data_IF_450764147122
#
_entry.id   IF_450764147122
#
_cell.length_a   1.000
_cell.length_b   1.000
_cell.length_c   1.000
_cell.angle_alpha   90.00
_cell.angle_beta   90.00
_cell.angle_gamma   90.00
#
_symmetry.space_group_name_H-M   'P 1'
#
loop_
_entity.id
_entity.type
_entity.pdbx_description
1 polymer ?
#
# COMPACT_ATOMS: atom_id res chain seq x y z
N UNK A 1 -47.45 -89.04 43.26
CA UNK A 1 -46.18 -89.30 43.03
C UNK A 1 -46.07 -88.71 41.87
N UNK A 2 -44.92 -87.96 41.46
CA UNK A 2 -43.59 -88.06 41.29
C UNK A 2 -43.68 -87.15 40.46
N UNK A 3 -42.59 -85.89 41.23
CA UNK A 3 -41.00 -85.12 40.34
C UNK A 3 -40.98 -84.28 38.71
N UNK A 4 -41.17 -83.18 39.37
CA UNK A 4 -40.17 -82.54 38.21
C UNK A 4 -39.16 -82.86 38.31
N UNK A 5 -38.51 -82.72 37.30
CA UNK A 5 -37.39 -81.74 36.97
C UNK A 5 -37.15 -80.67 36.51
N UNK A 6 -36.50 -79.62 36.53
CA UNK A 6 -35.91 -78.21 36.26
C UNK A 6 -35.08 -78.25 35.07
N UNK A 7 -35.70 -77.36 33.95
CA UNK A 7 -34.62 -77.19 32.71
C UNK A 7 -34.53 -75.48 32.97
N UNK A 8 -33.06 -75.26 32.64
CA UNK A 8 -32.70 -73.61 33.31
C UNK A 8 -32.93 -73.03 31.21
N UNK A 9 -33.95 -71.93 31.32
CA UNK A 9 -33.83 -71.61 30.11
C UNK A 9 -33.05 -70.65 30.02
N UNK A 10 -31.85 -70.60 28.95
CA UNK A 10 -30.67 -69.88 28.41
C UNK A 10 -31.43 -68.60 27.63
N UNK A 11 -30.99 -67.73 28.20
CA UNK A 11 -31.44 -65.80 27.78
C UNK A 11 -30.08 -66.46 26.84
N UNK A 12 -30.50 -66.31 25.38
CA UNK A 12 -29.65 -65.78 24.85
C UNK A 12 -29.73 -64.16 24.39
N UNK A 13 -28.91 -63.20 25.15
CA UNK A 13 -28.50 -61.98 25.11
C UNK A 13 -27.87 -61.10 23.42
N UNK A 14 -28.77 -61.17 22.90
CA UNK A 14 -28.51 -60.48 21.02
C UNK A 14 -27.59 -59.32 22.30
N UNK A 15 -26.44 -59.18 21.63
CA UNK A 15 -25.69 -57.95 22.08
C UNK A 15 -25.65 -57.24 20.48
N UNK A 16 -26.56 -55.84 20.44
CA UNK A 16 -26.61 -54.72 19.89
C UNK A 16 -25.23 -54.30 19.90
N UNK A 17 -24.32 -54.46 19.07
CA UNK A 17 -22.78 -54.13 18.69
C UNK A 17 -23.00 -52.45 17.67
N UNK A 18 -23.53 -51.36 18.42
CA UNK A 18 -23.38 -50.37 18.04
C UNK A 18 -22.15 -49.62 17.41
N UNK A 19 -21.96 -49.87 16.00
CA UNK A 19 -21.15 -49.23 15.28
C UNK A 19 -21.47 -47.39 15.65
N UNK A 20 -20.51 -47.11 16.56
CA UNK A 20 -20.68 -45.70 16.46
C UNK A 20 -19.42 -45.52 15.33
N UNK A 21 -20.25 -44.85 14.06
CA UNK A 21 -19.30 -44.06 13.13
C UNK A 21 -19.02 -42.39 13.32
N UNK A 22 -17.81 -42.69 13.67
CA UNK A 22 -17.52 -40.78 13.79
C UNK A 22 -17.30 -40.37 12.95
N UNK A 23 -18.14 -39.86 12.52
CA UNK A 23 -18.14 -38.83 11.34
C UNK A 23 -16.98 -37.90 11.30
N UNK A 24 -16.12 -37.95 11.49
CA UNK A 24 -15.10 -36.74 10.93
C UNK A 24 -15.47 -35.81 10.11
N UNK A 25 -15.92 -34.61 10.35
CA UNK A 25 -16.64 -33.62 9.41
C UNK A 25 -15.41 -33.34 9.62
N UNK A 26 -13.77 -33.02 8.38
CA UNK A 26 -13.07 -31.88 8.18
C UNK A 26 -13.38 -30.82 7.25
N UNK A 27 -13.58 -29.91 8.39
CA UNK A 27 -14.12 -28.28 7.14
C UNK A 27 -12.81 -28.48 6.95
N UNK A 28 -12.75 -28.74 5.94
CA UNK A 28 -12.08 -27.76 5.14
C UNK A 28 -12.56 -26.43 4.95
N UNK A 29 -11.55 -25.72 5.65
CA UNK A 29 -12.52 -23.99 5.87
C UNK A 29 -10.98 -23.85 4.03
N UNK A 30 -12.69 -23.45 3.53
CA UNK A 30 -12.23 -22.63 2.12
C UNK A 30 -11.44 -21.13 2.38
N UNK A 31 -9.92 -21.61 2.95
CA UNK A 31 -9.39 -19.99 2.89
C UNK A 31 -9.62 -18.94 2.06
N UNK A 32 -10.59 -18.68 2.02
CA UNK A 32 -10.58 -17.31 0.70
C UNK A 32 -9.17 -16.28 1.53
N UNK A 33 -8.93 -15.27 0.49
CA UNK A 33 -7.77 -14.90 0.95
C UNK A 33 -7.70 -14.28 2.08
N UNK A 34 -7.04 -13.92 3.27
CA UNK A 34 -7.00 -13.34 4.81
C UNK A 34 -6.84 -11.85 4.13
N UNK A 35 -8.17 -11.10 4.68
CA UNK A 35 -8.74 -10.00 4.59
C UNK A 35 -7.93 -9.02 5.50
N UNK A 36 -7.16 -8.33 5.27
CA UNK A 36 -5.96 -7.61 5.93
C UNK A 36 -6.46 -6.88 6.27
N UNK A 37 -6.85 -6.24 7.30
CA UNK A 37 -7.36 -5.09 8.25
C UNK A 37 -6.35 -3.58 8.04
N UNK A 38 -6.41 -2.79 7.09
CA UNK A 38 -5.80 -1.68 7.04
C UNK A 38 -6.48 -0.58 7.91
N UNK A 39 -5.10 0.34 8.54
CA UNK A 39 -4.87 1.01 9.48
C UNK A 39 -4.47 1.88 8.92
N UNK A 40 -4.67 3.35 9.97
CA UNK A 40 -4.48 4.38 9.92
C UNK A 40 -5.23 5.40 8.85
N UNK A 41 -6.03 5.12 8.21
CA UNK A 41 -7.20 5.78 7.38
C UNK A 41 -7.96 7.23 8.16
N UNK A 42 -7.51 7.57 9.52
CA UNK A 42 -7.67 8.86 10.08
C UNK A 42 -6.55 9.70 10.19
N UNK A 43 -5.54 8.80 10.43
CA UNK A 43 -3.94 9.66 10.15
C UNK A 43 -4.01 10.33 8.80
N UNK A 44 -4.36 9.28 7.69
CA UNK A 44 -4.00 10.00 6.17
C UNK A 44 -5.48 10.82 5.91
N UNK A 45 -6.12 11.09 6.17
CA UNK A 45 -7.13 11.60 6.32
C UNK A 45 -6.56 13.32 6.58
N UNK A 46 -6.13 13.00 7.80
CA UNK A 46 -5.57 14.11 8.87
C UNK A 46 -4.68 15.04 7.77
N UNK A 47 -3.70 14.51 7.61
CA UNK A 47 -2.56 14.49 6.79
C UNK A 47 -2.71 15.34 5.35
N UNK A 48 -3.75 14.80 4.86
CA UNK A 48 -4.29 15.00 3.16
C UNK A 48 -5.56 15.79 3.09
N UNK A 49 -5.79 16.05 3.90
CA UNK A 49 -7.46 16.39 3.65
C UNK A 49 -7.33 17.78 3.49
N UNK A 50 -8.16 18.48 2.35
CA UNK A 50 -7.85 19.71 2.32
C UNK A 50 -6.85 20.60 1.27
N UNK A 51 -5.75 19.82 1.23
CA UNK A 51 -4.90 19.93 0.50
C UNK A 51 -5.19 19.32 -1.26
N UNK A 52 -5.19 20.26 -2.29
CA UNK A 52 -5.63 19.82 -3.56
C UNK A 52 -4.89 19.39 -4.25
N UNK A 53 -5.31 18.07 -4.74
CA UNK A 53 -4.18 17.03 -5.53
C UNK A 53 -4.87 16.97 -6.77
N UNK A 54 -3.63 17.00 -7.42
CA UNK A 54 -4.11 16.55 -9.08
C UNK A 54 -3.15 15.15 -9.48
N UNK A 55 -3.59 14.12 -9.94
CA UNK A 55 -3.00 13.00 -10.45
C UNK A 55 -1.75 12.83 -9.23
N UNK A 56 -0.12 12.82 -9.69
CA UNK A 56 0.47 12.77 -8.53
C UNK A 56 0.93 13.61 -7.70
N UNK A 57 0.50 15.22 -8.26
CA UNK A 57 0.94 16.29 -7.30
C UNK A 57 -0.34 16.98 -5.95
N UNK A 58 0.40 17.35 -4.82
CA UNK A 58 -0.10 16.93 -3.66
C UNK A 58 0.46 18.77 -3.74
N UNK A 59 -0.83 19.62 -3.17
CA UNK A 59 -0.12 21.09 -3.16
C UNK A 59 -1.37 22.19 -4.18
N UNK A 60 -0.98 23.01 -4.10
CA UNK A 60 -1.27 23.89 -5.23
C UNK A 60 -0.59 24.02 -6.20
N UNK A 61 -1.58 24.18 -7.56
CA UNK A 61 -0.93 24.25 -8.92
C UNK A 61 -0.18 25.05 -9.47
N UNK A 62 -0.30 25.91 -9.04
CA UNK A 62 1.03 27.11 -8.78
C UNK A 62 1.62 27.64 -8.31
N UNK A 63 2.02 26.60 -7.30
CA UNK A 63 2.95 26.66 -6.11
C UNK A 63 4.15 26.56 -7.33
N UNK A 64 5.54 27.81 -7.25
CA UNK A 64 6.67 27.70 -7.34
C UNK A 64 7.94 26.83 -7.58
N UNK A 65 7.61 26.29 -5.81
CA UNK A 65 8.72 24.96 -5.78
C UNK A 65 7.30 23.47 -5.70
N UNK A 66 8.74 23.07 -6.78
CA UNK A 66 8.33 21.60 -6.83
C UNK A 66 9.33 20.03 -5.79
N UNK A 67 8.47 19.86 -5.20
CA UNK A 67 9.61 18.65 -4.52
C UNK A 67 8.76 17.33 -4.98
N UNK A 68 9.69 16.60 -5.81
CA UNK A 68 9.87 15.10 -6.49
C UNK A 68 10.15 14.47 -5.63
N UNK A 69 9.17 13.65 -4.78
CA UNK A 69 9.80 12.43 -4.34
C UNK A 69 9.93 11.31 -5.09
N UNK A 70 10.81 10.78 -5.29
CA UNK A 70 10.97 9.68 -5.89
C UNK A 70 11.13 7.95 -4.76
N UNK A 71 10.51 7.11 -4.84
CA UNK A 71 10.35 6.58 -3.92
C UNK A 71 9.87 5.40 -4.62
N UNK A 72 10.03 3.90 -3.76
CA UNK A 72 9.90 2.90 -3.94
C UNK A 72 8.49 1.82 -3.54
N UNK A 73 7.58 1.96 -3.16
CA UNK A 73 6.19 1.43 -2.65
C UNK A 73 6.45 0.29 -2.26
N UNK A 74 7.33 -0.70 -2.31
CA UNK A 74 7.83 -2.00 -2.03
C UNK A 74 9.08 -2.22 -1.35
N UNK A 75 9.82 -0.96 -1.21
CA UNK A 75 11.13 -1.03 -0.18
C UNK A 75 10.41 -0.76 1.05
N UNK A 76 11.06 -2.01 2.05
CA UNK A 76 10.58 -2.16 3.30
C UNK A 76 11.45 -1.27 4.56
N UNK A 77 12.18 -0.62 4.17
CA UNK A 77 13.12 0.40 4.75
C UNK A 77 12.64 1.82 4.19
N UNK A 78 11.53 2.29 3.51
CA UNK A 78 10.94 3.33 2.79
C UNK A 78 9.69 3.83 3.52
N UNK A 79 8.99 3.27 4.33
CA UNK A 79 7.71 3.27 4.91
C UNK A 79 8.48 4.60 6.11
N UNK A 80 10.02 4.28 6.44
CA UNK A 80 10.45 5.37 7.98
C UNK A 80 10.54 6.58 7.33
N UNK A 81 11.00 6.87 5.95
CA UNK A 81 11.38 7.85 5.10
C UNK A 81 9.72 8.58 4.97
N UNK A 82 9.17 7.73 4.85
CA UNK A 82 7.57 8.66 4.45
C UNK A 82 7.39 8.90 5.54
N UNK A 83 7.09 8.09 6.26
CA UNK A 83 6.15 8.44 7.73
C UNK A 83 6.96 9.99 8.07
N UNK A 84 8.54 9.50 8.82
CA UNK A 84 8.81 10.51 9.68
C UNK A 84 9.80 11.99 8.73
N UNK A 85 9.87 12.07 7.26
CA UNK A 85 10.29 12.71 6.50
C UNK A 85 9.23 13.46 5.68
N UNK A 86 8.40 12.64 4.76
CA UNK A 86 7.70 13.20 3.47
C UNK A 86 5.88 13.78 4.09
N UNK A 87 5.97 13.36 5.42
CA UNK A 87 4.63 13.28 6.03
C UNK A 87 4.89 14.58 6.55
N UNK A 88 6.27 15.37 7.25
CA UNK A 88 6.07 16.55 7.93
C UNK A 88 6.64 17.72 6.65
N UNK A 89 6.72 17.07 5.36
CA UNK A 89 6.92 17.90 4.33
C UNK A 89 5.57 18.23 4.11
N UNK A 90 4.65 17.48 3.62
CA UNK A 90 3.12 17.85 3.47
C UNK A 90 2.74 18.80 4.18
N UNK A 91 2.72 18.36 5.52
CA UNK A 91 2.37 19.74 6.45
C UNK A 91 3.13 20.98 6.41
N UNK A 92 4.21 20.61 6.22
CA UNK A 92 4.95 22.07 6.15
C UNK A 92 5.08 23.14 4.68
N UNK A 93 5.29 22.50 3.64
CA UNK A 93 4.89 22.78 2.21
C UNK A 93 3.42 22.83 1.37
N UNK A 94 2.82 21.44 1.25
CA UNK A 94 1.96 21.56 0.48
C UNK A 94 0.86 21.94 1.02
N UNK A 95 0.27 21.55 2.48
CA UNK A 95 -0.06 22.44 3.20
C UNK A 95 -0.78 24.00 3.87
N UNK A 96 0.72 24.08 3.37
CA UNK A 96 0.71 26.06 3.59
C UNK A 96 0.52 26.53 1.95
N UNK A 97 0.81 25.89 1.31
CA UNK A 97 0.62 26.26 -0.16
C UNK A 97 2.69 27.09 -0.46
N UNK A 98 3.43 27.09 -0.11
CA UNK A 98 4.75 26.81 0.11
C UNK A 98 5.63 26.17 -1.28
N UNK A 99 5.05 25.51 -1.26
CA UNK A 99 5.64 24.33 -2.60
C UNK A 99 4.27 23.16 -2.99
N UNK A 100 4.37 22.52 -3.64
CA UNK A 100 4.03 21.01 -4.24
C UNK A 100 4.49 20.01 -4.02
N UNK A 101 4.17 18.93 -3.17
CA UNK A 101 4.64 17.63 -3.40
C UNK A 101 4.32 16.91 -4.94
N UNK A 102 5.45 16.24 -5.14
CA UNK A 102 4.90 15.45 -6.76
C UNK A 102 5.04 13.93 -6.42
N UNK A 103 4.88 12.29 -6.38
CA UNK A 103 5.72 11.30 -6.20
C UNK A 103 5.63 10.75 -7.48
N UNK A 104 7.05 10.23 -7.88
CA UNK A 104 7.68 9.63 -8.91
C UNK A 104 8.13 8.17 -8.73
N UNK A 105 7.17 7.07 -9.16
CA UNK A 105 7.27 5.98 -8.64
C UNK A 105 8.94 5.20 -9.26
N UNK A 106 9.75 4.89 -8.67
CA UNK A 106 10.90 4.16 -8.94
C UNK A 106 10.66 2.72 -8.48
N UNK A 107 11.94 1.64 -9.46
CA UNK A 107 11.81 0.42 -8.45
C UNK A 107 13.59 0.09 -7.85
N UNK A 108 13.28 0.22 -7.05
CA UNK A 108 14.74 -0.45 -6.65
C UNK A 108 15.41 -1.46 -6.32
N UNK A 109 14.94 -2.72 -7.01
CA UNK A 109 15.19 -3.90 -8.02
C UNK A 109 14.86 -5.14 -8.05
N UNK A 110 13.11 -5.10 -7.85
CA UNK A 110 12.17 -6.56 -8.26
C UNK A 110 11.40 -6.29 -9.24
N UNK A 111 10.92 -6.73 -10.22
CA UNK A 111 9.89 -6.79 -11.07
C UNK A 111 8.58 -6.58 -10.49
N UNK A 112 8.81 -7.26 -9.30
CA UNK A 112 7.36 -7.22 -8.51
C UNK A 112 6.99 -5.31 -8.15
N UNK A 113 7.75 -4.55 -8.07
CA UNK A 113 7.38 -3.38 -7.31
C UNK A 113 6.42 -2.54 -8.49
N UNK A 114 6.41 -2.79 -9.68
CA UNK A 114 5.87 -2.30 -10.82
C UNK A 114 4.34 -2.37 -10.17
N UNK A 115 4.05 -3.09 -9.63
CA UNK A 115 2.97 -4.03 -9.43
C UNK A 115 1.92 -2.81 -8.65
N UNK A 116 2.87 -2.38 -7.44
CA UNK A 116 2.07 -1.49 -6.48
C UNK A 116 2.22 -0.01 -7.21
N UNK A 117 3.31 0.23 -7.94
CA UNK A 117 3.33 1.63 -8.35
C UNK A 117 2.14 2.01 -9.79
N UNK A 118 1.83 0.86 -10.03
CA UNK A 118 0.39 0.88 -11.07
C UNK A 118 -0.59 1.40 -9.88
N UNK A 119 -0.78 0.46 -9.41
CA UNK A 119 -1.92 0.44 -8.43
C UNK A 119 -1.98 1.97 -7.77
N UNK A 120 -1.19 2.89 -7.20
CA UNK A 120 -0.68 4.00 -6.82
C UNK A 120 -1.18 4.84 -7.90
N UNK A 121 -0.11 4.73 -9.16
CA UNK A 121 -0.54 6.03 -10.40
C UNK A 121 -1.87 6.11 -10.51
N UNK A 122 -2.71 4.84 -10.68
CA UNK A 122 -4.44 4.32 -10.70
C UNK A 122 -5.01 5.29 -10.25
N UNK A 123 -4.61 5.38 -9.06
CA UNK A 123 -5.40 6.09 -7.53
C UNK A 123 -5.20 7.43 -8.32
N UNK A 124 -4.25 7.95 -8.74
CA UNK A 124 -3.89 9.33 -9.32
C UNK A 124 -5.43 10.00 -10.24
N UNK A 125 -5.39 8.75 -10.96
CA UNK A 125 -6.69 9.20 -11.70
C UNK A 125 -7.93 9.58 -11.37
N UNK A 126 -8.34 9.27 -9.59
CA UNK A 126 -9.38 10.03 -9.15
C UNK A 126 -8.57 10.92 -7.79
N UNK A 127 -7.61 11.71 -8.08
CA UNK A 127 -6.99 12.80 -7.13
C UNK A 127 -7.14 11.85 -5.55
N UNK A 128 -6.20 10.58 -5.88
CA UNK A 128 -6.33 9.70 -4.63
C UNK A 128 -4.99 9.16 -4.75
N UNK A 129 -3.80 9.64 -5.53
CA UNK A 129 -2.67 8.77 -4.99
C UNK A 129 -2.39 9.15 -3.67
N UNK A 130 -1.79 10.27 -3.01
CA UNK A 130 -0.97 10.82 -2.08
C UNK A 130 -1.90 9.64 -0.81
N UNK A 131 -3.45 9.63 -0.43
CA UNK A 131 -4.34 8.93 -0.04
C UNK A 131 -3.93 7.40 0.01
N UNK A 132 -3.48 6.82 -1.50
CA UNK A 132 -3.25 5.65 -1.27
C UNK A 132 -2.24 4.80 -1.06
N UNK A 133 -0.90 6.06 -1.43
CA UNK A 133 0.50 5.80 -1.23
C UNK A 133 0.44 5.89 0.23
N UNK A 134 0.20 6.91 1.28
CA UNK A 134 0.62 6.84 2.48
C UNK A 134 -0.22 5.43 3.35
N UNK A 135 -1.36 5.06 3.30
CA UNK A 135 -2.00 4.05 3.63
C UNK A 135 -1.40 3.12 3.37
N UNK A 136 -0.66 2.68 2.05
CA UNK A 136 0.23 1.56 1.54
C UNK A 136 1.72 1.48 2.35
N UNK A 137 2.08 2.51 2.21
CA UNK A 137 3.37 2.93 3.83
C UNK A 137 3.19 2.47 5.25
N UNK A 138 1.89 2.73 5.78
CA UNK A 138 1.31 2.31 6.82
C UNK A 138 1.05 1.40 7.36
N UNK A 139 0.80 0.26 6.00
CA UNK A 139 0.44 -0.87 6.12
C UNK A 139 1.10 -2.04 5.53
N UNK A 140 2.45 -1.78 5.27
CA UNK A 140 3.23 -2.30 4.59
C UNK A 140 3.70 -3.72 5.07
N UNK A 141 3.92 -3.61 6.72
CA UNK A 141 4.50 -4.35 7.79
C UNK A 141 3.37 -5.74 7.92
N UNK A 142 2.12 -4.97 7.87
CA UNK A 142 0.97 -6.37 7.34
C UNK A 142 0.65 -6.72 5.78
N UNK A 143 1.23 -6.61 4.92
CA UNK A 143 1.50 -7.31 4.16
C UNK A 143 2.14 -8.37 4.38
N UNK A 144 1.45 -9.86 3.42
CA UNK A 144 2.04 -11.34 3.97
C UNK A 144 3.32 -11.85 3.08
N UNK A 145 4.39 -11.67 3.90
CA UNK A 145 5.67 -11.78 3.13
C UNK A 145 6.43 -11.23 2.70
N UNK A 146 6.27 -9.77 3.24
CA UNK A 146 6.26 -8.19 2.44
C UNK A 146 6.47 -8.29 1.16
N UNK A 147 5.08 -9.20 0.80
CA UNK A 147 4.66 -9.27 -0.97
C UNK A 147 3.39 -8.33 -1.23
N UNK A 148 3.19 -7.60 -1.70
CA UNK A 148 2.19 -6.42 -2.25
C UNK A 148 1.45 -7.62 -3.16
N UNK A 149 0.44 -8.04 -2.41
CA UNK A 149 -0.58 -8.73 -3.28
C UNK A 149 -1.72 -8.31 -3.78
N UNK A 150 -2.10 -8.54 -4.81
CA UNK A 150 -3.53 -7.98 -5.38
C UNK A 150 -4.54 -7.07 -4.61
N UNK A 151 -4.53 -8.21 -3.51
CA UNK A 151 -5.95 -8.54 -2.35
C UNK A 151 -5.33 -7.06 -1.37
N UNK A 152 -4.75 -6.95 -0.89
CA UNK A 152 -4.35 -6.16 -0.44
C UNK A 152 -3.86 -4.37 -1.15
N UNK A 153 -3.31 -4.91 -2.37
CA UNK A 153 -3.61 -3.41 -3.13
C UNK A 153 -5.06 -3.05 -3.08
N UNK A 154 -5.82 -3.78 -3.25
CA UNK A 154 -6.98 -3.50 -3.27
C UNK A 154 -8.07 -3.28 -1.63
N UNK A 155 -7.47 -3.37 -1.06
CA UNK A 155 -7.77 -3.70 0.81
C UNK A 155 -7.35 -2.25 1.27
N UNK A 156 -6.23 -1.63 0.38
CA UNK A 156 -5.64 -0.21 0.48
C UNK A 156 -6.54 0.58 -0.32
N UNK A 157 -7.39 0.43 -1.34
CA UNK A 157 -8.00 1.44 -1.89
C UNK A 157 -9.42 1.38 -1.66
N UNK A 158 -9.96 0.24 -0.78
CA UNK A 158 -11.46 0.48 -0.21
C UNK A 158 -11.21 1.07 1.54
N UNK A 159 -10.04 1.57 1.95
CA UNK A 159 -9.92 2.16 2.83
C UNK A 159 -9.85 3.67 2.83
N UNK A 160 -9.48 4.12 1.36
CA UNK A 160 -9.91 5.40 0.67
C UNK A 160 -10.94 5.80 0.36
N UNK A 161 -11.47 7.39 1.29
CA UNK A 161 -12.52 7.59 1.05
C UNK A 161 -12.96 7.80 -0.73
N UNK A 162 -14.22 7.65 -1.25
CA UNK A 162 -14.69 8.23 -2.09
C UNK A 162 -14.04 7.12 -3.49
N UNK A 163 -13.49 6.19 -3.17
CA UNK A 163 -12.50 6.08 -4.45
C UNK A 163 -13.58 4.92 -5.32
N UNK A 164 -13.30 4.42 -6.12
CA UNK A 164 -14.12 3.99 -7.19
C UNK A 164 -13.04 2.90 -7.78
N UNK A 165 -13.49 1.56 -7.16
CA UNK A 165 -12.19 0.66 -7.45
C UNK A 165 -12.32 -0.29 -8.92
N UNK A 166 -13.72 0.03 -9.25
CA UNK A 166 -13.93 -0.44 -11.15
C UNK A 166 -12.72 0.31 -11.35
N UNK A 167 -13.27 1.60 -11.55
CA UNK A 167 -12.60 2.61 -12.29
C UNK A 167 -10.80 2.23 -11.97
N UNK A 168 -10.74 2.66 -11.27
CA UNK A 168 -9.16 2.10 -10.50
C UNK A 168 -8.64 0.82 -11.13
N UNK A 169 -9.70 -0.84 -11.36
CA UNK A 169 -9.00 -1.46 -11.30
C UNK A 169 -9.20 -1.48 -13.19
N UNK A 170 -9.91 -0.64 -14.03
CA UNK A 170 -9.78 -0.52 -14.91
C UNK A 170 -8.48 0.08 -15.68
N UNK A 171 -8.21 1.53 -14.85
CA UNK A 171 -6.88 2.34 -14.47
C UNK A 171 -5.55 1.46 -14.79
N UNK A 172 -5.54 0.61 -13.77
CA UNK A 172 -4.30 0.51 -13.94
C UNK A 172 -3.65 -0.62 -14.40
N UNK A 173 -4.59 -1.15 -15.50
CA UNK A 173 -4.49 -1.79 -16.69
C UNK A 173 -4.05 -1.13 -18.01
N UNK A 174 -4.45 0.07 -17.72
CA UNK A 174 -4.17 1.44 -18.73
C UNK A 174 -2.81 1.84 -19.60
N UNK A 175 -2.29 2.03 -20.66
CA UNK A 175 -1.42 2.31 -21.13
C UNK A 175 -0.65 3.56 -20.83
N UNK A 176 -1.52 4.55 -20.67
CA UNK A 176 -1.38 6.12 -19.50
C UNK A 176 -1.16 5.86 -18.34
N UNK A 177 -1.42 4.85 -17.48
CA UNK A 177 -0.76 4.42 -15.90
C UNK A 177 0.61 3.86 -16.48
N UNK A 178 0.92 2.53 -17.23
CA UNK A 178 2.12 2.17 -17.39
C UNK A 178 3.27 3.13 -17.73
N UNK A 179 2.91 4.15 -18.57
CA UNK A 179 4.34 5.24 -19.45
C UNK A 179 3.86 5.98 -18.45
N UNK A 180 3.07 6.42 -17.58
CA UNK A 180 3.95 7.55 -16.61
C UNK A 180 4.78 6.64 -15.40
N UNK A 181 4.65 5.46 -15.10
CA UNK A 181 5.51 4.97 -14.22
C UNK A 181 6.88 4.85 -14.70
N UNK A 182 6.59 4.43 -16.31
CA UNK A 182 7.97 3.98 -16.70
C UNK A 182 8.55 5.23 -17.37
N UNK A 183 7.86 6.66 -17.42
CA UNK A 183 8.50 7.60 -17.46
C UNK A 183 9.06 8.44 -15.94
N UNK A 184 8.50 7.86 -14.79
CA UNK A 184 9.26 8.32 -13.81
C UNK A 184 10.78 7.60 -13.81
N UNK A 185 10.38 6.02 -13.94
CA UNK A 185 12.04 5.13 -14.25
C UNK A 185 13.08 6.02 -14.88
N UNK A 186 12.88 6.28 -16.14
CA UNK A 186 13.53 7.26 -17.03
C UNK A 186 14.08 8.39 -16.51
N UNK A 187 13.02 9.57 -16.00
CA UNK A 187 13.77 10.61 -15.95
C UNK A 187 14.71 10.02 -14.31
N UNK A 188 14.56 9.36 -13.47
CA UNK A 188 15.34 8.73 -12.30
C UNK A 188 16.88 8.46 -12.93
N UNK A 189 16.59 7.63 -14.25
CA UNK A 189 17.99 7.40 -14.77
C UNK A 189 18.52 8.32 -15.38
N UNK A 190 17.90 9.38 -15.73
CA UNK A 190 18.67 10.58 -16.03
C UNK A 190 19.12 11.51 -15.46
N UNK A 191 18.45 11.43 -14.40
CA UNK A 191 19.09 12.15 -12.80
C UNK A 191 19.87 11.93 -12.75
N UNK A 192 20.43 10.27 -12.67
CA UNK A 192 21.77 9.51 -12.46
C UNK A 192 21.18 9.65 -10.62
N UNK A 193 19.68 9.36 -10.26
CA UNK A 193 19.44 8.58 -9.00
C UNK A 193 19.82 7.47 -8.90
N UNK A 194 20.23 7.16 -7.51
CA UNK A 194 20.92 5.99 -7.24
C UNK A 194 19.71 5.20 -6.70
N UNK A 195 19.49 3.84 -7.12
CA UNK A 195 18.40 2.68 -6.10
C UNK A 195 18.82 2.59 -4.63
N UNK A 196 19.62 3.06 -4.11
CA UNK A 196 19.50 2.94 -3.13
C UNK A 196 18.97 2.83 -1.89
N UNK A 197 18.12 3.76 -1.85
CA UNK A 197 16.88 4.60 -0.72
C UNK A 197 15.63 5.76 -1.68
N UNK A 198 15.25 6.08 -1.15
CA UNK A 198 14.30 7.16 -1.47
C UNK A 198 15.07 8.67 -2.16
N UNK A 199 14.75 9.31 -2.97
CA UNK A 199 15.63 10.61 -3.81
C UNK A 199 14.61 11.96 -3.76
N UNK A 200 14.98 12.82 -3.55
CA UNK A 200 14.12 13.77 -3.87
C UNK A 200 15.14 14.98 -4.52
N UNK A 201 14.01 15.12 -5.37
CA UNK A 201 14.26 16.79 -6.54
C UNK A 201 14.10 17.89 -5.87
N UNK A 202 14.37 18.92 -5.59
CA UNK A 202 13.62 20.13 -5.54
C UNK A 202 13.63 20.92 -6.45
N UNK A 203 12.64 21.92 -7.28
CA UNK A 203 12.72 22.32 -8.71
C UNK A 203 11.90 23.81 -7.82
N UNK A 204 12.86 25.15 -8.43
CA UNK A 204 11.49 26.14 -7.93
C UNK A 204 12.56 27.38 -9.49
N UNK A 205 12.23 28.73 -8.91
CA UNK A 205 13.19 29.91 -9.36
C UNK A 205 14.44 29.84 -9.42
N UNK A 206 14.73 29.48 -8.16
CA UNK A 206 15.99 29.56 -8.02
C UNK A 206 17.21 28.05 -8.78
N UNK A 207 16.61 27.16 -9.50
CA UNK A 207 17.27 25.93 -9.91
C UNK A 207 16.65 24.90 -9.53
N UNK A 208 17.49 24.06 -10.02
CA UNK A 208 17.16 22.17 -9.60
C UNK A 208 17.92 21.56 -8.28
N UNK A 209 17.99 21.59 -7.39
CA UNK A 209 18.96 20.45 -6.42
C UNK A 209 18.59 18.79 -6.53
N UNK A 210 19.12 18.39 -6.28
CA UNK A 210 19.12 16.84 -6.30
C UNK A 210 19.45 16.33 -5.14
N UNK A 211 19.09 15.69 -4.53
CA UNK A 211 19.37 15.27 -3.21
C UNK A 211 19.08 13.54 -3.22
N UNK A 212 19.52 12.60 -2.52
CA UNK A 212 19.91 11.42 -3.16
C UNK A 212 20.12 10.39 -1.35
N UNK A 213 19.45 9.47 -1.47
CA UNK A 213 19.76 8.85 -0.08
C UNK A 213 19.35 8.96 0.73
N UNK A 214 18.05 9.08 0.71
CA UNK A 214 16.80 9.28 2.21
C UNK A 214 17.52 11.14 3.09
N UNK A 215 17.52 11.59 1.97
CA UNK A 215 17.68 12.80 2.27
C UNK A 215 17.42 13.44 3.39
N UNK A 216 17.89 13.90 4.62
CA UNK A 216 17.46 14.45 6.17
C UNK A 216 16.79 15.39 5.44
N UNK A 217 15.47 16.00 6.45
CA UNK A 217 14.28 16.87 6.48
C UNK A 217 15.11 18.54 6.50
N UNK A 218 16.09 18.29 7.02
CA UNK A 218 17.04 19.72 7.00
C UNK A 218 17.95 19.77 5.67
N UNK A 219 18.16 18.86 5.33
CA UNK A 219 18.84 19.09 4.14
C UNK A 219 17.82 19.49 2.98
N UNK A 220 16.45 18.43 2.78
CA UNK A 220 15.16 19.51 2.24
C UNK A 220 15.01 20.72 2.46
N UNK A 221 14.87 21.57 3.48
CA UNK A 221 14.15 22.83 3.71
C UNK A 221 15.53 23.27 3.20
N UNK A 222 16.70 22.93 3.56
CA UNK A 222 17.84 23.94 2.66
C UNK A 222 17.16 24.35 1.05
N UNK A 223 17.44 23.01 0.73
CA UNK A 223 17.44 23.02 -0.96
C UNK A 223 16.02 23.61 -1.22
N UNK A 224 14.78 23.62 -0.92
CA UNK A 224 13.60 24.63 -0.92
C UNK A 224 13.72 25.96 -0.65
N UNK A 225 14.77 26.44 0.15
CA UNK A 225 14.94 27.92 0.49
C UNK A 225 16.38 28.16 -0.40
N UNK A 226 17.34 27.11 -1.05
CA UNK A 226 17.93 27.95 -1.82
C UNK A 226 17.26 27.50 -3.69
N UNK A 227 16.18 26.85 -3.70
CA UNK A 227 15.19 27.32 -5.24
C UNK A 227 14.08 28.10 -4.92
N UNK A 228 13.43 28.59 -3.73
CA UNK A 228 12.35 29.45 -3.99
C UNK A 228 12.78 30.59 -4.31
N UNK A 229 13.93 31.38 -3.80
CA UNK A 229 13.82 32.79 -4.64
C UNK A 229 14.51 33.71 -3.42
#
# INVERSE_FOLDING_TARGET
>A
MTRSPWLPRLLLGAGAVGVFAVVVSLSIGEGGPEKITISGGEQTQQLIAGIPQDGPYLGPSDASVTISVFNDLQCSSCDDYELHTVDPLIEQYARTGQAKLEFRHISLGAAETTTAAYAAAAAGEQDREWQYIDLLFRNQDEAPAHTVSDQFLKDIGNAVPDFDLDAWTTARDSAEVKDRVEADATLAAELGLRVSGPSVVVTGPGGTKVLQDSPSKEGLDAAVSAVGG
#
